data_IF_883294192694
#
_entry.id   IF_883294192694
#
_cell.length_a   1.000
_cell.length_b   1.000
_cell.length_c   1.000
_cell.angle_alpha   90.00
_cell.angle_beta   90.00
_cell.angle_gamma   90.00
#
_symmetry.space_group_name_H-M   'P 1'
#
loop_
_entity.id
_entity.type
_entity.pdbx_description
1 polymer ?
#
# COMPACT_ATOMS: atom_id res chain seq x y z
N UNK A 1 -0.39 29.41 31.24
CA UNK A 1 -1.68 28.89 30.98
C UNK A 1 -2.64 29.54 30.95
N UNK A 2 -2.24 31.15 30.77
CA UNK A 2 -3.48 31.87 30.88
C UNK A 2 -3.54 32.88 29.43
N UNK A 3 -2.93 32.39 28.66
CA UNK A 3 -2.91 32.66 27.07
C UNK A 3 -3.43 31.42 26.41
N UNK A 4 -3.04 30.30 26.82
CA UNK A 4 -3.76 29.04 26.25
C UNK A 4 -5.56 29.06 26.44
N UNK A 5 -5.80 29.47 27.81
CA UNK A 5 -7.01 29.70 28.21
C UNK A 5 -7.71 30.66 27.29
N UNK A 6 -7.63 31.40 26.02
CA UNK A 6 -7.98 32.87 26.09
C UNK A 6 -8.47 32.09 24.42
N UNK A 7 -7.51 31.29 23.60
CA UNK A 7 -7.49 30.73 22.66
C UNK A 7 -9.20 30.79 21.89
N UNK A 8 -9.50 30.93 20.67
CA UNK A 8 -10.69 30.47 20.25
C UNK A 8 -10.95 30.02 19.54
N UNK A 9 -9.67 30.06 18.51
CA UNK A 9 -9.65 29.02 17.33
C UNK A 9 -7.84 28.65 17.10
N UNK A 10 -8.22 26.93 16.77
CA UNK A 10 -7.24 26.33 16.80
C UNK A 10 -7.14 25.58 14.94
N UNK A 11 -6.19 26.10 14.22
CA UNK A 11 -5.44 25.36 13.10
C UNK A 11 -5.02 24.40 13.22
N UNK A 12 -5.24 23.17 12.70
CA UNK A 12 -4.62 21.89 12.67
C UNK A 12 -3.76 21.77 11.56
N UNK A 13 -2.62 21.03 11.05
CA UNK A 13 -2.38 20.73 10.05
C UNK A 13 -2.57 19.30 9.96
N UNK A 14 -2.71 19.26 8.87
CA UNK A 14 -3.73 17.16 9.10
C UNK A 14 -2.50 16.00 8.82
N UNK A 15 -1.39 16.55 8.13
CA UNK A 15 -0.09 15.23 8.02
C UNK A 15 0.93 15.42 8.89
N UNK A 16 0.59 14.26 9.98
CA UNK A 16 1.93 14.34 11.07
C UNK A 16 1.00 14.93 12.06
N UNK A 17 0.06 15.70 12.36
CA UNK A 17 -0.43 16.25 13.46
C UNK A 17 -2.03 15.27 13.63
N UNK A 18 -3.20 15.43 12.53
CA UNK A 18 -3.98 14.98 12.73
C UNK A 18 -3.81 13.40 12.60
N UNK A 19 -3.03 12.90 11.21
CA UNK A 19 -3.05 11.81 10.89
C UNK A 19 -1.76 11.25 11.05
N UNK A 20 -0.72 9.95 11.15
CA UNK A 20 0.04 9.54 11.24
C UNK A 20 1.45 9.83 10.13
N UNK A 21 0.69 10.22 9.01
CA UNK A 21 1.51 10.37 7.61
C UNK A 21 1.91 9.20 7.21
N UNK A 22 1.57 7.62 7.36
CA UNK A 22 2.26 7.24 6.83
C UNK A 22 0.64 6.17 6.14
N UNK A 23 0.91 5.83 4.65
CA UNK A 23 -0.36 5.24 4.46
C UNK A 23 -0.61 3.34 5.44
N UNK A 24 -1.72 2.86 5.05
CA UNK A 24 -2.18 2.01 5.20
C UNK A 24 -3.06 1.32 4.67
N UNK A 25 -3.04 -0.12 4.16
CA UNK A 25 -4.28 -0.73 3.33
C UNK A 25 -5.40 -0.61 4.74
N UNK A 26 -6.91 -0.03 3.88
CA UNK A 26 -8.22 -0.32 4.50
C UNK A 26 -8.89 -0.94 4.38
N UNK A 27 -8.69 -1.41 3.31
CA UNK A 27 -9.89 -2.46 2.42
C UNK A 27 -9.33 -3.12 1.09
N UNK A 28 -9.61 -4.19 1.53
CA UNK A 28 -9.23 -4.85 -0.03
C UNK A 28 -11.19 -5.29 -1.03
N UNK A 29 -10.62 -4.75 -2.16
CA UNK A 29 -12.03 -5.45 -2.97
C UNK A 29 -11.70 -6.42 -4.16
N UNK A 30 -12.38 -7.30 -4.08
CA UNK A 30 -12.11 -8.47 -4.89
C UNK A 30 -13.23 -8.27 -6.20
N UNK A 31 -12.32 -8.44 -7.47
CA UNK A 31 -13.54 -7.80 -9.07
C UNK A 31 -13.68 -9.43 -9.14
N UNK A 32 -13.17 -10.59 -8.79
CA UNK A 32 -13.27 -12.06 -9.68
C UNK A 32 -13.00 -12.79 -8.02
N UNK A 33 -14.28 -13.56 -7.94
CA UNK A 33 -14.33 -14.49 -7.33
C UNK A 33 -13.50 -15.90 -7.17
N UNK A 34 -12.23 -15.83 -8.23
CA UNK A 34 -11.79 -16.79 -8.27
C UNK A 34 -10.27 -16.74 -7.30
N UNK A 35 -10.22 -15.38 -6.74
CA UNK A 35 -9.40 -14.89 -5.68
C UNK A 35 -10.04 -14.70 -4.78
N UNK A 36 -9.22 -15.39 -3.41
CA UNK A 36 -9.02 -14.61 -2.29
C UNK A 36 -8.47 -13.72 -2.11
N UNK A 37 -8.62 -12.91 -0.90
CA UNK A 37 -8.30 -11.59 -0.19
C UNK A 37 -6.39 -12.18 -0.14
N UNK A 38 -6.35 -13.41 0.78
CA UNK A 38 -5.16 -13.80 0.92
C UNK A 38 -4.09 -13.88 -0.22
N UNK A 39 -4.87 -14.53 -1.62
CA UNK A 39 -4.07 -14.46 -2.62
C UNK A 39 -3.74 -13.37 -3.19
N UNK A 40 -4.64 -12.37 -3.11
CA UNK A 40 -4.94 -10.87 -3.86
C UNK A 40 -3.38 -10.04 -3.07
N UNK A 41 -3.79 -10.35 -1.97
CA UNK A 41 -2.43 -9.49 -1.35
C UNK A 41 -1.30 -10.00 -1.32
N UNK A 42 -0.88 -11.28 -0.99
CA UNK A 42 0.37 -12.24 -2.03
C UNK A 42 0.80 -11.78 -2.72
N UNK A 43 -0.28 -11.91 -3.91
CA UNK A 43 0.44 -11.08 -5.23
C UNK A 43 1.16 -9.54 -5.74
N UNK A 44 0.03 -9.39 -4.85
CA UNK A 44 0.34 -7.54 -5.33
C UNK A 44 1.80 -7.05 -4.15
N UNK A 45 1.69 -7.85 -2.81
CA UNK A 45 3.21 -7.57 -2.34
C UNK A 45 4.58 -8.34 -2.39
N UNK A 46 4.12 -9.79 -2.91
CA UNK A 46 4.98 -9.98 -4.10
C UNK A 46 5.97 -8.70 -5.35
N UNK A 47 4.77 -8.50 -5.83
CA UNK A 47 4.92 -7.51 -6.98
C UNK A 47 5.99 -6.47 -6.50
N UNK A 48 5.43 -5.59 -5.28
CA UNK A 48 5.73 -4.67 -4.72
C UNK A 48 7.00 -4.62 -3.54
N UNK A 49 7.52 -5.64 -3.70
CA UNK A 49 8.76 -6.14 -2.62
C UNK A 49 9.84 -5.77 -3.05
N UNK A 50 10.48 -5.50 -4.50
CA UNK A 50 11.49 -4.24 -4.89
C UNK A 50 10.93 -3.13 -5.22
N UNK A 51 9.78 -2.64 -4.67
CA UNK A 51 9.57 -0.94 -4.73
C UNK A 51 9.70 -0.53 -3.40
N UNK A 52 10.33 0.79 -3.89
CA UNK A 52 10.59 1.97 -2.31
C UNK A 52 9.64 2.72 -1.99
N UNK A 53 7.93 2.52 -2.80
CA UNK A 53 6.96 3.85 -2.60
C UNK A 53 6.84 3.24 -1.00
N UNK A 54 6.17 4.82 -0.69
CA UNK A 54 5.04 4.65 0.66
C UNK A 54 4.13 3.65 0.53
N UNK A 55 3.87 3.22 -0.58
CA UNK A 55 2.31 2.51 -0.80
C UNK A 55 2.70 0.60 -0.85
N UNK A 56 4.30 0.98 -1.25
CA UNK A 56 4.54 -0.45 -1.63
C UNK A 56 4.64 -1.32 0.03
N UNK A 57 4.99 -0.08 0.69
CA UNK A 57 5.41 -0.60 2.31
C UNK A 57 3.83 -0.64 2.98
N UNK A 58 2.73 -0.04 2.52
CA UNK A 58 1.68 -0.41 3.13
C UNK A 58 1.11 -1.51 3.14
N UNK A 59 1.13 -2.07 1.80
CA UNK A 59 0.73 -3.65 1.06
C UNK A 59 1.98 -5.13 1.80
N UNK A 60 3.28 -4.40 1.71
CA UNK A 60 4.03 -5.80 2.38
C UNK A 60 3.46 -5.41 3.69
N UNK A 61 3.30 -4.26 4.80
CA UNK A 61 3.06 -4.86 6.07
C UNK A 61 1.80 -5.28 6.41
N UNK A 62 0.76 -4.77 5.17
CA UNK A 62 -0.50 -5.61 5.21
C UNK A 62 -0.52 -6.91 5.48
N UNK A 63 0.38 -7.60 4.16
CA UNK A 63 0.55 -8.94 3.84
C UNK A 63 1.17 -9.70 5.41
N UNK A 64 2.39 -8.68 5.55
CA UNK A 64 2.97 -9.33 6.78
C UNK A 64 1.74 -9.73 8.41
N UNK A 65 0.96 -8.74 8.20
CA UNK A 65 0.00 -8.95 9.27
C UNK A 65 -0.93 -10.10 9.17
N UNK A 66 -0.91 -10.58 7.58
CA UNK A 66 -2.27 -11.63 7.06
C UNK A 66 -1.43 -12.75 7.56
N UNK A 67 -0.35 -12.82 7.81
CA UNK A 67 0.91 -13.91 7.60
C UNK A 67 1.02 -14.53 5.87
N UNK A 68 1.20 -13.66 5.21
CA UNK A 68 0.97 -14.36 3.43
C UNK A 68 2.82 -14.21 3.37
N UNK A 69 2.90 -15.69 2.94
CA UNK A 69 4.52 -15.66 2.54
C UNK A 69 4.57 -15.11 1.44
N UNK A 70 5.36 -13.99 0.88
CA UNK A 70 5.95 -13.44 -0.46
C UNK A 70 6.39 -14.40 -1.23
N UNK A 71 6.57 -14.45 -2.73
CA UNK A 71 7.54 -15.22 -3.48
C UNK A 71 8.67 -13.86 -4.35
N UNK A 72 9.21 -14.17 -4.77
CA UNK A 72 10.21 -13.27 -5.12
C UNK A 72 9.67 -12.94 -6.59
N UNK A 73 9.88 -11.79 -6.87
CA UNK A 73 9.29 -11.15 -8.47
C UNK A 73 10.40 -11.48 -9.43
N UNK A 74 10.42 -11.59 -10.47
CA UNK A 74 10.64 -11.52 -11.88
C UNK A 74 10.35 -10.69 -12.69
N UNK A 75 11.01 -10.42 -14.25
CA UNK A 75 10.51 -9.41 -14.88
C UNK A 75 10.07 -7.71 -14.19
N UNK A 76 10.50 -7.88 -13.15
CA UNK A 76 10.06 -6.75 -12.91
C UNK A 76 10.28 -4.84 -13.38
N UNK A 77 9.40 -4.24 -13.50
CA UNK A 77 9.81 -2.79 -14.48
C UNK A 77 9.14 -1.86 -13.63
N UNK A 78 9.10 -1.08 -13.48
CA UNK A 78 8.67 0.37 -12.87
C UNK A 78 8.28 1.33 -14.04
N UNK A 79 6.58 1.47 -14.22
CA UNK A 79 6.49 2.96 -15.13
C UNK A 79 6.28 3.89 -14.19
N UNK A 80 7.17 4.86 -14.34
CA UNK A 80 7.21 6.05 -13.69
C UNK A 80 5.45 7.07 -13.52
N UNK A 81 5.53 7.25 -12.65
CA UNK A 81 3.77 7.92 -12.18
C UNK A 81 2.65 7.23 -12.29
N UNK A 82 2.77 5.76 -13.10
CA UNK A 82 1.96 4.82 -13.26
C UNK A 82 1.77 3.38 -12.35
N UNK A 83 2.97 2.99 -12.33
CA UNK A 83 2.89 1.68 -11.54
C UNK A 83 4.04 1.04 -11.55
N UNK A 84 3.94 -0.58 -11.54
CA UNK A 84 4.98 -1.23 -11.90
C UNK A 84 4.29 -2.59 -12.31
N UNK A 85 5.24 -3.72 -13.35
CA UNK A 85 4.80 -4.52 -13.39
C UNK A 85 5.85 -5.58 -12.86
N UNK A 86 5.55 -7.32 -12.46
CA UNK A 86 6.47 -8.22 -12.02
C UNK A 86 5.58 -9.55 -12.50
N UNK A 87 6.35 -10.59 -12.36
CA UNK A 87 6.20 -11.90 -12.96
C UNK A 87 5.67 -12.20 -11.61
N UNK A 88 5.19 -13.27 -10.70
CA UNK A 88 4.70 -14.37 -9.82
C UNK A 88 4.26 -15.46 -9.93
N UNK A 89 4.97 -16.85 -9.42
CA UNK A 89 4.49 -17.62 -10.16
C UNK A 89 3.78 -18.07 -11.80
N UNK A 90 4.87 -17.86 -12.58
CA UNK A 90 4.40 -17.38 -13.83
C UNK A 90 2.84 -17.20 -14.16
N UNK A 91 2.57 -15.83 -13.05
CA UNK A 91 1.09 -14.85 -13.88
C UNK A 91 1.88 -13.66 -13.90
N UNK A 92 1.81 -12.83 -14.75
CA UNK A 92 2.28 -11.44 -14.82
C UNK A 92 1.01 -10.49 -14.01
N UNK A 93 1.45 -9.86 -12.80
CA UNK A 93 0.93 -8.91 -12.15
C UNK A 93 0.89 -7.33 -12.50
N UNK A 94 0.12 -6.69 -12.69
CA UNK A 94 0.25 -5.28 -12.89
C UNK A 94 -0.50 -4.45 -11.72
N UNK A 95 0.65 -3.31 -11.24
CA UNK A 95 -0.20 -2.44 -9.96
C UNK A 95 -0.22 -1.27 -10.51
N UNK A 96 -1.01 -0.06 -10.45
CA UNK A 96 -1.14 0.82 -10.92
C UNK A 96 -2.10 1.83 -10.72
N UNK A 97 -2.16 2.54 -11.12
CA UNK A 97 -3.51 3.87 -11.93
C UNK A 97 -4.14 3.22 -12.89
N UNK A 98 -5.21 3.51 -13.21
CA UNK A 98 -5.54 3.75 -14.37
C UNK A 98 -5.14 3.76 -15.83
N UNK A 99 -4.21 4.22 -15.68
CA UNK A 99 -3.60 4.92 -16.90
C UNK A 99 -2.31 4.33 -17.47
#
# INVERSE_FOLDING_TARGET
MEELAKIKTIVFDKTGTLTIGKPTVNRVEILDDSFTEKELVQLAASAENRSSHPLANAILMYADNMGASLSEPTDFEVFKGKGISATINNKKVLIGNKR
#
